data_IF_703483465779
#
_entry.id   IF_703483465779
#
_cell.length_a   1.000
_cell.length_b   1.000
_cell.length_c   1.000
_cell.angle_alpha   90.00
_cell.angle_beta   90.00
_cell.angle_gamma   90.00
#
_symmetry.space_group_name_H-M   'P 1'
#
loop_
_entity.id
_entity.type
_entity.pdbx_description
1 polymer ?
#
# COMPACT_ATOMS: atom_id res chain seq x y z
N UNK A 1 13.11 -8.18 -1.93
CA UNK A 1 11.99 -8.77 -1.79
C UNK A 1 12.15 -9.97 -2.91
N UNK A 2 11.65 -11.13 -2.40
CA UNK A 2 11.12 -12.03 -2.83
C UNK A 2 9.51 -12.39 -3.51
N UNK A 3 9.08 -12.89 -4.66
CA UNK A 3 7.85 -12.67 -5.18
C UNK A 3 7.93 -13.88 -4.90
N UNK A 4 5.96 -14.90 -4.61
CA UNK A 4 5.61 -15.92 -5.25
C UNK A 4 4.74 -16.21 -5.72
N UNK A 5 4.38 -16.97 -6.33
CA UNK A 5 3.71 -17.10 -7.57
C UNK A 5 2.82 -18.32 -7.49
N UNK A 6 1.43 -18.24 -7.54
CA UNK A 6 0.95 -19.25 -7.85
C UNK A 6 -0.65 -18.82 -7.76
N UNK A 7 -1.34 -19.91 -8.73
CA UNK A 7 -2.49 -20.08 -9.18
C UNK A 7 -3.98 -20.27 -8.11
N UNK A 8 -3.08 -21.12 -6.92
CA UNK A 8 -3.81 -21.82 -5.85
C UNK A 8 -3.45 -20.62 -4.17
N UNK A 9 -4.38 -20.00 -4.57
CA UNK A 9 -4.88 -19.01 -3.11
C UNK A 9 -4.31 -19.73 -1.77
N UNK A 10 -4.63 -21.09 -1.86
CA UNK A 10 -4.73 -21.73 -0.32
C UNK A 10 -3.29 -22.43 -0.49
N UNK A 11 -2.72 -22.32 -1.31
CA UNK A 11 -0.72 -22.68 -1.41
C UNK A 11 -0.08 -21.91 -0.77
N UNK A 12 -0.58 -20.19 -1.11
CA UNK A 12 -0.03 -19.16 -0.89
C UNK A 12 -0.16 -18.72 0.38
N UNK A 13 -1.16 -18.69 1.16
CA UNK A 13 -1.52 -18.32 2.33
C UNK A 13 -0.93 -19.69 3.18
N UNK A 14 -0.66 -20.81 3.12
CA UNK A 14 -0.09 -22.09 3.66
C UNK A 14 1.01 -21.55 3.74
N UNK A 15 1.98 -21.21 2.45
CA UNK A 15 3.33 -21.29 2.62
C UNK A 15 3.56 -19.38 3.29
N UNK A 16 2.58 -17.80 2.98
CA UNK A 16 3.16 -17.15 3.94
C UNK A 16 2.89 -17.58 5.48
N UNK A 17 1.84 -18.48 5.75
CA UNK A 17 1.68 -19.10 7.17
C UNK A 17 3.20 -19.45 7.88
N UNK A 18 3.80 -20.26 6.79
CA UNK A 18 5.20 -21.30 7.55
C UNK A 18 5.98 -20.27 7.19
N UNK A 19 6.34 -19.22 6.14
CA UNK A 19 7.10 -18.15 6.47
C UNK A 19 7.12 -17.23 7.78
N UNK A 20 5.94 -16.87 8.03
CA UNK A 20 5.63 -15.81 8.84
C UNK A 20 5.99 -16.86 10.39
N UNK A 21 5.53 -18.21 10.56
CA UNK A 21 5.96 -18.55 11.96
C UNK A 21 7.51 -18.44 11.78
N UNK A 22 8.38 -18.88 11.25
CA UNK A 22 9.65 -18.96 11.37
C UNK A 22 10.91 -17.81 11.48
N UNK A 23 10.14 -16.41 10.55
CA UNK A 23 10.57 -15.11 10.65
C UNK A 23 10.35 -14.35 10.27
N UNK A 24 8.73 -14.28 11.28
CA UNK A 24 8.08 -12.77 11.39
C UNK A 24 8.66 -11.78 12.11
N UNK A 25 10.40 -12.24 12.53
CA UNK A 25 10.53 -10.78 13.33
C UNK A 25 11.70 -10.37 12.03
N UNK A 26 11.93 -10.72 10.87
CA UNK A 26 13.02 -10.35 9.89
C UNK A 26 12.19 -9.78 8.70
N UNK A 27 10.95 -10.38 8.24
CA UNK A 27 10.14 -10.42 7.14
C UNK A 27 8.98 -10.11 7.53
N UNK A 28 8.47 -9.26 6.38
CA UNK A 28 6.81 -9.56 6.29
C UNK A 28 6.20 -10.02 5.07
N UNK A 29 5.40 -10.36 5.17
CA UNK A 29 4.67 -10.56 4.10
C UNK A 29 3.16 -10.47 3.64
N UNK A 30 2.57 -9.69 2.54
CA UNK A 30 1.26 -9.79 2.20
C UNK A 30 0.89 -10.29 0.58
N UNK A 31 -0.39 -9.88 0.00
CA UNK A 31 -0.37 -9.65 -1.13
C UNK A 31 -0.81 -8.60 -1.86
N UNK A 32 -0.07 -8.51 -2.87
CA UNK A 32 -0.33 -7.27 -3.99
C UNK A 32 -1.35 -7.84 -4.87
N UNK A 33 -1.45 -8.75 -5.51
CA UNK A 33 -2.27 -9.38 -6.00
C UNK A 33 -3.05 -10.36 -6.03
N UNK A 34 -4.39 -11.65 -6.37
CA UNK A 34 -4.88 -12.41 -6.31
C UNK A 34 -3.57 -14.02 -5.85
N UNK A 35 -2.99 -14.14 -6.90
CA UNK A 35 -1.92 -14.85 -6.64
C UNK A 35 -0.55 -14.40 -6.67
N UNK A 36 0.23 -13.20 -6.27
CA UNK A 36 1.14 -12.95 -6.02
C UNK A 36 1.40 -12.37 -4.34
N UNK A 37 2.07 -13.26 -3.70
CA UNK A 37 2.84 -13.16 -2.64
C UNK A 37 4.21 -12.57 -2.47
N UNK A 38 4.12 -11.29 -2.19
CA UNK A 38 5.02 -10.69 -1.96
C UNK A 38 5.69 -11.07 -0.35
N UNK A 39 7.24 -11.05 -0.35
CA UNK A 39 8.01 -11.09 1.19
C UNK A 39 9.05 -10.68 1.16
N UNK A 40 8.84 -9.38 2.15
CA UNK A 40 10.32 -8.07 2.35
C UNK A 40 10.70 -8.27 3.51
N UNK A 41 11.81 -7.09 3.48
CA UNK A 41 12.45 -7.57 5.05
C UNK A 41 11.35 -6.38 5.60
N UNK A 42 11.25 -6.70 7.36
CA UNK A 42 10.52 -6.44 7.89
C UNK A 42 10.14 -4.85 8.24
N UNK A 43 11.56 -4.23 7.86
CA UNK A 43 11.36 -2.55 8.25
C UNK A 43 11.13 -2.09 6.98
N UNK A 44 10.71 -2.93 5.68
CA UNK A 44 10.39 -2.22 4.57
C UNK A 44 8.66 -2.17 3.69
N UNK A 45 8.02 -0.80 3.57
CA UNK A 45 6.54 -0.26 3.47
C UNK A 45 6.81 0.24 2.57
N UNK A 46 5.21 0.69 2.13
CA UNK A 46 5.20 2.50 1.01
C UNK A 46 5.37 2.93 1.84
N UNK A 47 4.64 2.80 3.43
CA UNK A 47 4.64 3.98 4.29
C UNK A 47 5.88 4.37 4.94
N UNK A 48 7.04 3.54 5.03
CA UNK A 48 8.20 3.88 5.25
C UNK A 48 9.25 4.84 4.01
N UNK A 49 8.49 4.21 2.77
CA UNK A 49 9.30 5.03 1.21
C UNK A 49 8.71 6.40 1.54
N UNK A 50 7.35 6.50 1.76
CA UNK A 50 6.79 8.41 1.98
C UNK A 50 7.28 8.76 2.62
N UNK A 51 7.81 8.38 3.71
CA UNK A 51 8.80 9.29 5.56
C UNK A 51 10.13 9.13 4.88
N UNK A 52 10.76 8.49 4.41
CA UNK A 52 12.06 8.60 3.86
C UNK A 52 12.34 9.34 2.29
N UNK A 53 11.40 9.25 2.03
CA UNK A 53 11.29 10.53 0.21
C UNK A 53 10.88 11.69 0.51
N UNK A 54 10.13 12.41 1.71
CA UNK A 54 10.01 13.68 2.63
C UNK A 54 11.20 13.74 3.21
N UNK A 55 11.86 13.14 3.65
CA UNK A 55 13.52 13.40 5.32
C UNK A 55 14.44 13.56 4.14
N UNK A 56 14.44 12.69 2.65
CA UNK A 56 15.46 13.29 1.69
C UNK A 56 15.09 14.11 0.88
N UNK A 57 13.72 14.54 0.37
CA UNK A 57 13.76 15.65 -0.31
C UNK A 57 13.63 17.22 0.66
N UNK A 58 13.58 17.11 1.85
CA UNK A 58 13.59 18.17 2.72
C UNK A 58 11.99 18.69 2.49
N UNK A 59 11.06 17.64 2.96
CA UNK A 59 9.66 18.16 2.28
C UNK A 59 8.95 17.63 3.54
N UNK A 60 8.17 18.60 4.51
CA UNK A 60 7.12 18.29 5.23
C UNK A 60 6.75 17.16 5.37
N UNK A 61 6.13 16.07 6.11
CA UNK A 61 5.17 14.70 5.78
C UNK A 61 3.96 15.77 5.85
N UNK A 62 3.51 16.90 6.37
CA UNK A 62 2.56 17.65 6.33
C UNK A 62 1.81 18.03 5.40
N UNK A 63 2.93 18.19 3.64
CA UNK A 63 2.85 18.54 2.53
C UNK A 63 2.69 17.30 1.32
N UNK A 64 2.52 16.16 2.07
CA UNK A 64 2.46 14.43 1.28
C UNK A 64 1.20 14.47 1.19
N UNK A 65 0.75 13.45 0.10
CA UNK A 65 -0.18 13.32 -0.33
C UNK A 65 -0.27 11.84 -0.72
N UNK A 66 -0.96 10.57 -0.31
CA UNK A 66 -0.93 9.27 -0.93
C UNK A 66 -2.24 9.12 -1.66
N UNK A 67 -1.77 7.69 -2.60
CA UNK A 67 -3.16 7.34 -3.75
C UNK A 67 -3.20 5.74 -3.59
N UNK A 68 -3.61 4.98 -3.30
CA UNK A 68 -3.82 3.64 -3.16
C UNK A 68 -5.05 2.80 -3.11
N UNK A 69 -5.16 1.14 -3.29
CA UNK A 69 -5.95 0.66 -3.60
C UNK A 69 -6.04 -0.50 -3.15
N UNK A 70 -4.76 -1.12 -2.40
CA UNK A 70 -4.63 -2.34 -2.08
C UNK A 70 -3.87 -2.79 -0.49
N UNK A 71 -4.10 -4.02 -0.11
CA UNK A 71 -3.31 -3.90 1.41
C UNK A 71 -1.82 -3.23 1.32
N UNK A 72 -1.28 -3.25 0.93
CA UNK A 72 0.26 -3.33 0.73
C UNK A 72 0.68 -1.08 0.63
N UNK A 73 -0.93 -1.02 0.59
CA UNK A 73 -1.23 0.55 0.63
C UNK A 73 -1.36 1.62 1.75
N UNK A 74 -1.88 0.58 2.88
CA UNK A 74 -2.24 1.09 3.95
C UNK A 74 -1.36 1.84 5.05
N UNK A 75 -0.23 1.42 5.33
CA UNK A 75 0.91 2.10 5.52
C UNK A 75 1.25 3.58 5.07
N UNK A 76 1.18 3.44 3.40
CA UNK A 76 1.75 4.48 2.72
C UNK A 76 0.49 5.34 2.79
N UNK A 77 -0.67 5.39 2.66
CA UNK A 77 -1.85 5.84 2.80
C UNK A 77 -2.13 6.72 4.26
N UNK A 78 -1.61 5.83 5.38
CA UNK A 78 -1.66 6.45 7.07
C UNK A 78 -0.16 6.90 7.43
N UNK A 79 0.73 6.81 6.48
CA UNK A 79 1.52 7.59 6.74
C UNK A 79 1.80 8.89 5.97
N UNK A 80 1.31 9.84 4.76
CA UNK A 80 1.36 10.66 4.21
C UNK A 80 0.13 11.58 5.02
N UNK A 81 -0.06 13.16 4.87
CA UNK A 81 -0.20 13.90 5.37
C UNK A 81 -2.51 13.62 5.09
N UNK A 82 -1.72 13.40 3.80
CA UNK A 82 -3.80 12.53 2.92
C UNK A 82 -3.49 11.37 2.35
N UNK A 83 -3.97 10.49 2.89
CA UNK A 83 -4.39 9.54 2.50
C UNK A 83 -5.11 9.36 0.83
N UNK A 84 -5.00 9.24 0.06
CA UNK A 84 -6.54 9.34 -0.62
C UNK A 84 -6.79 7.74 -1.35
N UNK A 85 -7.98 7.22 -1.20
CA UNK A 85 -8.03 6.03 -1.74
C UNK A 85 -9.04 6.05 -3.14
N UNK A 86 -8.76 4.69 -3.82
CA UNK A 86 -9.69 5.00 -5.04
C UNK A 86 -10.73 4.08 -4.65
N UNK A 87 -11.81 4.50 -5.38
CA UNK A 87 -13.26 4.21 -5.20
C UNK A 87 -13.30 2.94 -5.87
N UNK A 88 -12.09 2.52 -6.51
CA UNK A 88 -12.33 0.60 -6.66
C UNK A 88 -11.40 0.16 -6.16
N UNK A 89 -11.00 0.38 -5.05
CA UNK A 89 -9.68 -0.15 -4.19
C UNK A 89 -10.57 -1.67 -3.56
N UNK A 90 -9.69 -2.65 -3.27
CA UNK A 90 -10.31 -3.43 -2.56
C UNK A 90 -10.82 -3.01 -1.52
N UNK A 91 -11.73 -4.22 -1.09
CA UNK A 91 -12.35 -4.01 -0.02
C UNK A 91 -12.39 -3.88 1.27
N UNK A 92 -12.66 -2.94 2.18
CA UNK A 92 -12.45 -2.57 3.16
C UNK A 92 -10.86 -1.58 3.65
N UNK A 93 -10.34 -1.02 1.90
CA UNK A 93 -9.12 -0.46 2.05
C UNK A 93 -9.83 0.79 2.51
N UNK A 94 -10.71 1.69 2.21
CA UNK A 94 -11.39 2.63 2.07
C UNK A 94 -11.32 3.10 3.78
N UNK A 95 -11.90 2.32 4.73
CA UNK A 95 -11.03 2.71 6.28
C UNK A 95 -10.04 3.19 6.41
N UNK A 96 -8.80 3.31 5.50
CA UNK A 96 -7.76 3.78 6.01
C UNK A 96 -7.23 4.63 5.33
N UNK A 97 -7.62 5.79 4.37
CA UNK A 97 -7.66 7.04 4.47
C UNK A 97 -8.44 7.89 4.15
N UNK A 98 -8.37 9.26 4.17
CA UNK A 98 -8.80 10.30 4.51
C UNK A 98 -9.82 10.76 3.36
N UNK A 99 -9.58 10.39 2.54
CA UNK A 99 -10.59 10.39 1.31
C UNK A 99 -10.65 9.35 0.46
N UNK A 100 -11.94 8.98 -0.16
CA UNK A 100 -12.25 8.30 -1.48
C UNK A 100 -12.49 8.98 -2.63
N UNK A 101 -11.66 8.69 -3.69
CA UNK A 101 -12.43 9.09 -4.96
C UNK A 101 -13.72 9.02 -5.61
N UNK A 102 -14.09 9.94 -6.18
CA UNK A 102 -15.54 9.60 -7.25
C UNK A 102 -14.98 8.78 -8.05
N UNK A 103 -14.06 9.10 -8.78
CA UNK A 103 -13.55 8.65 -10.23
C UNK A 103 -12.70 6.94 -10.00
N UNK A 104 -12.26 6.02 -10.71
CA UNK A 104 -11.73 5.06 -10.19
C UNK A 104 -10.34 5.38 -11.39
N UNK A 105 -9.47 4.01 -10.93
CA UNK A 105 -8.16 4.41 -11.82
C UNK A 105 -7.93 4.22 -13.25
N UNK A 106 -8.85 4.08 -13.67
CA UNK A 106 -9.26 4.45 -15.28
C UNK A 106 -10.05 5.47 -15.71
N UNK A 107 -10.74 6.08 -14.72
CA UNK A 107 -11.69 7.46 -15.13
C UNK A 107 -10.53 8.60 -14.66
N UNK A 108 -9.84 9.05 -14.36
CA UNK A 108 -9.06 9.90 -13.76
C UNK A 108 -8.74 10.17 -12.29
N UNK A 109 -8.72 9.03 -11.66
CA UNK A 109 -8.87 8.94 -10.21
C UNK A 109 -7.95 9.50 -9.17
N UNK A 110 -6.78 9.50 -9.87
CA UNK A 110 -5.45 10.42 -9.04
C UNK A 110 -5.34 11.84 -9.83
N UNK A 111 -5.86 11.75 -11.05
CA UNK A 111 -5.80 13.68 -11.23
C UNK A 111 -6.90 14.47 -10.62
N UNK A 112 -8.34 13.38 -9.99
CA UNK A 112 -9.18 14.21 -9.31
C UNK A 112 -8.14 14.31 -7.70
N UNK A 113 -7.29 13.54 -7.05
CA UNK A 113 -6.36 13.97 -6.26
C UNK A 113 -5.49 15.06 -6.39
N UNK A 114 -5.19 14.76 -7.09
CA UNK A 114 -4.20 16.36 -7.66
C UNK A 114 -4.72 17.50 -7.64
N UNK A 115 -5.99 17.72 -8.46
CA UNK A 115 -6.46 18.66 -8.35
C UNK A 115 -7.08 19.32 -6.79
N UNK A 116 -7.78 18.23 -6.36
CA UNK A 116 -8.08 18.76 -4.91
C UNK A 116 -6.78 18.75 -3.86
N UNK A 117 -6.01 18.54 -3.86
CA UNK A 117 -4.95 18.36 -2.59
C UNK A 117 -3.88 19.06 -2.96
N UNK A 118 -3.42 19.16 -4.20
CA UNK A 118 -2.20 19.88 -4.56
C UNK A 118 -2.37 20.96 -6.36
N UNK A 119 -3.03 21.39 -6.18
CA UNK A 119 -3.71 22.60 -7.31
C UNK A 119 -4.64 23.58 -6.58
#
# INVERSE_FOLDING_TARGET
KLLAIDNDRSKSEAFQKEVLSKYSDTVRSFFSNATYLEIVPKAVSKGEAVRWMCDHLGIPIENSVSAGDAQNDIEMLQAAHVGAVMCNAFPGIQEYGDYVTEHDNNHDGVAEIIRKFIL
#
